data_IF_737199776554
#
_entry.id   IF_737199776554
#
_cell.length_a   1.000
_cell.length_b   1.000
_cell.length_c   1.000
_cell.angle_alpha   90.00
_cell.angle_beta   90.00
_cell.angle_gamma   90.00
#
_symmetry.space_group_name_H-M   'P 1'
#
loop_
_entity.id
_entity.type
_entity.pdbx_description
1 polymer ?
#
# COMPACT_ATOMS: atom_id res chain seq x y z
N UNK A 1 8.24 6.99 -12.91
CA UNK A 1 8.62 6.29 -12.34
C UNK A 1 9.31 6.32 -11.28
N UNK A 2 9.18 5.68 -9.67
CA UNK A 2 9.98 5.78 -8.60
C UNK A 2 10.42 4.44 -7.78
N UNK A 3 10.98 4.41 -6.91
CA UNK A 3 11.20 3.01 -6.21
C UNK A 3 10.10 2.78 -5.59
N UNK A 4 9.77 1.79 -4.69
CA UNK A 4 9.37 1.37 -3.75
C UNK A 4 9.66 1.82 -2.58
N UNK A 5 10.84 1.84 -2.36
CA UNK A 5 11.88 2.37 -1.28
C UNK A 5 11.28 4.07 -0.70
N UNK A 6 11.14 5.03 -2.13
CA UNK A 6 10.94 5.78 -2.28
C UNK A 6 9.84 6.80 -1.87
N UNK A 7 8.83 5.73 -2.30
CA UNK A 7 7.25 5.78 -2.46
C UNK A 7 6.97 5.51 -0.86
N UNK A 8 7.39 4.65 -0.18
CA UNK A 8 7.04 4.43 1.25
C UNK A 8 7.56 5.30 2.09
N UNK A 9 8.66 6.26 2.14
CA UNK A 9 9.27 6.93 2.78
C UNK A 9 8.50 8.37 2.22
N UNK A 10 8.23 8.33 1.55
CA UNK A 10 6.95 9.28 1.17
C UNK A 10 5.79 9.58 1.70
N UNK A 11 5.20 8.53 2.15
CA UNK A 11 3.67 7.92 2.63
C UNK A 11 4.14 8.08 4.13
N UNK A 12 5.04 7.45 4.79
CA UNK A 12 5.74 7.66 6.19
C UNK A 12 6.13 9.57 6.49
N UNK A 13 6.54 10.06 5.41
CA UNK A 13 7.17 11.34 5.69
C UNK A 13 5.17 12.65 5.77
N UNK A 14 4.57 11.89 4.97
CA UNK A 14 3.37 12.35 4.88
C UNK A 14 2.01 12.24 5.62
N UNK A 15 2.13 10.90 5.97
CA UNK A 15 1.34 10.72 6.62
C UNK A 15 1.76 10.40 8.26
N UNK A 16 2.94 10.35 8.55
CA UNK A 16 3.15 10.09 9.50
C UNK A 16 2.18 8.68 10.72
N UNK A 17 2.03 7.54 10.43
CA UNK A 17 1.49 6.53 10.57
C UNK A 17 1.98 6.21 12.19
N UNK A 18 3.47 6.41 12.57
CA UNK A 18 3.91 6.12 13.60
C UNK A 18 3.38 7.51 14.62
N UNK A 19 2.94 8.30 14.68
CA UNK A 19 1.75 9.11 15.35
C UNK A 19 0.43 8.41 16.08
N UNK A 20 0.16 7.21 15.43
CA UNK A 20 -1.43 7.06 15.68
C UNK A 20 -0.91 5.76 16.05
N UNK A 21 -1.86 4.78 17.29
CA UNK A 21 -1.86 4.06 17.92
C UNK A 21 -3.09 3.16 16.45
N UNK A 22 -2.70 1.98 16.39
CA UNK A 22 -3.36 1.19 15.33
C UNK A 22 -3.68 -0.27 15.60
N UNK A 23 -4.62 -0.91 15.45
CA UNK A 23 -4.58 -2.46 15.51
C UNK A 23 -4.03 -2.97 14.21
N UNK A 24 -3.58 -2.42 13.30
CA UNK A 24 -2.72 -3.20 12.43
C UNK A 24 -1.26 -3.07 12.24
N UNK A 25 -0.60 -3.38 11.59
CA UNK A 25 0.77 -2.63 10.89
C UNK A 25 0.58 -1.69 10.00
N UNK A 26 0.86 -0.45 10.05
CA UNK A 26 1.27 0.63 9.01
C UNK A 26 2.26 0.73 8.66
N UNK A 27 2.03 1.44 6.80
CA UNK A 27 2.85 1.12 5.92
C UNK A 27 3.38 -0.17 5.24
N UNK A 28 4.00 -0.92 4.57
CA UNK A 28 4.09 -2.03 3.48
C UNK A 28 3.96 -2.66 4.56
N UNK A 29 2.69 -3.90 4.40
CA UNK A 29 2.33 -5.15 4.49
C UNK A 29 3.46 -6.63 3.65
N UNK A 30 2.88 -6.32 2.09
CA UNK A 30 3.24 -7.38 1.35
C UNK A 30 4.50 -6.49 0.17
N UNK A 31 5.31 -7.26 0.10
CA UNK A 31 6.52 -6.78 -0.60
C UNK A 31 6.46 -6.51 -1.84
N UNK A 32 6.20 -5.73 -3.13
CA UNK A 32 5.72 -6.37 -4.21
C UNK A 32 7.46 -5.88 -5.40
N UNK A 33 7.14 -5.76 -6.28
CA UNK A 33 8.13 -4.87 -7.25
C UNK A 33 8.74 -3.63 -6.43
N UNK A 34 10.39 -3.58 -7.29
CA UNK A 34 11.32 -2.58 -7.18
C UNK A 34 10.75 -1.08 -7.32
N UNK A 35 10.48 -1.12 -8.49
CA UNK A 35 9.77 -0.13 -9.40
C UNK A 35 8.58 0.27 -9.35
N UNK A 36 8.05 1.74 -9.01
CA UNK A 36 6.79 1.74 -9.11
C UNK A 36 6.22 2.89 -10.32
N UNK A 37 5.19 2.38 -11.39
CA UNK A 37 4.73 3.11 -12.17
C UNK A 37 3.20 3.39 -12.45
N UNK A 38 2.55 1.81 -11.61
CA UNK A 38 0.81 2.73 -11.46
C UNK A 38 0.73 2.21 -9.99
N UNK A 39 0.29 3.08 -9.26
CA UNK A 39 -0.26 2.59 -8.21
C UNK A 39 -2.47 2.56 -8.19
N UNK A 40 -2.93 1.98 -7.88
CA UNK A 40 -4.00 1.58 -7.47
C UNK A 40 -4.54 1.94 -6.07
N UNK A 41 -5.39 2.64 -5.54
CA UNK A 41 -6.17 2.83 -4.32
C UNK A 41 -7.44 2.24 -4.11
N UNK A 42 -7.59 2.30 -2.76
CA UNK A 42 -9.11 1.68 -2.21
C UNK A 42 -9.26 1.50 -0.87
N UNK A 43 -10.50 1.71 -0.51
CA UNK A 43 -10.72 1.40 1.07
C UNK A 43 -10.49 0.16 1.74
N UNK A 44 -10.55 -1.34 0.79
CA UNK A 44 -10.07 -2.64 1.68
C UNK A 44 -9.05 -3.28 0.95
N UNK A 45 -8.17 -3.79 1.46
CA UNK A 45 -7.03 -5.16 0.52
C UNK A 45 -8.29 -6.55 0.69
N UNK A 46 -9.70 -5.94 -0.19
CA UNK A 46 -10.58 -7.47 -0.83
C UNK A 46 -9.71 -8.26 -2.01
N UNK A 47 -9.96 -9.16 -2.12
CA UNK A 47 -9.73 -10.22 -3.10
C UNK A 47 -10.40 -9.56 -4.24
N UNK A 48 -11.64 -9.13 -4.47
CA UNK A 48 -12.26 -8.34 -5.36
C UNK A 48 -11.17 -6.87 -5.76
N UNK A 49 -10.28 -6.04 -4.83
CA UNK A 49 -9.83 -5.01 -5.38
C UNK A 49 -8.18 -5.31 -5.64
N UNK A 50 -7.88 -6.77 -5.19
CA UNK A 50 -6.28 -6.84 -5.41
C UNK A 50 -6.43 -7.58 -6.87
N UNK A 51 -7.53 -8.30 -7.18
CA UNK A 51 -7.79 -9.04 -8.56
C UNK A 51 -7.59 -7.62 -9.67
N UNK A 52 -8.52 -6.53 -9.27
CA UNK A 52 -8.81 -5.67 -9.99
C UNK A 52 -8.01 -4.64 -10.66
N UNK A 53 -6.79 -4.62 -9.47
CA UNK A 53 -5.44 -4.09 -9.02
C UNK A 53 -4.03 -4.38 -10.29
N UNK A 54 -4.75 -5.89 -10.21
CA UNK A 54 -3.89 -6.99 -11.01
C UNK A 54 -4.05 -6.76 -12.26
N UNK A 55 -5.03 -6.84 -12.69
CA UNK A 55 -5.52 -6.24 -13.94
C UNK A 55 -5.89 -5.36 -14.56
N UNK A 56 -5.64 -4.14 -14.14
CA UNK A 56 -5.37 -2.69 -14.37
C UNK A 56 -3.77 -2.51 -14.27
N UNK A 57 -2.84 -3.58 -14.30
CA UNK A 57 -1.52 -3.64 -14.30
C UNK A 57 -0.94 -2.60 -13.06
N UNK A 58 -1.46 -2.76 -11.73
CA UNK A 58 -0.84 -1.80 -10.65
C UNK A 58 0.57 -2.43 -9.92
N UNK A 59 1.32 -1.78 -9.90
CA UNK A 59 3.07 -2.62 -9.20
C UNK A 59 3.04 -2.15 -7.91
N UNK A 60 1.80 -1.34 -6.89
CA UNK A 60 1.31 -1.28 -5.88
C UNK A 60 0.10 -1.19 -5.69
N UNK A 61 -0.25 -1.56 -4.45
CA UNK A 61 -1.99 -1.42 -3.68
C UNK A 61 -1.62 -0.67 -2.86
N UNK A 62 -2.63 0.49 -2.45
CA UNK A 62 -2.59 0.97 -1.75
C UNK A 62 -4.09 1.10 -1.05
N UNK A 63 -4.44 1.05 0.62
CA UNK A 63 -5.64 1.03 1.09
C UNK A 63 -5.71 1.26 2.02
N UNK A 64 -6.61 1.51 2.93
CA UNK A 64 -7.24 2.17 4.46
C UNK A 64 -7.08 0.97 5.06
N UNK A 65 -7.68 0.03 5.09
CA UNK A 65 -7.66 -2.06 5.13
C UNK A 65 -7.05 -2.64 4.57
N UNK A 66 -5.78 -2.81 5.56
CA UNK A 66 -5.20 -3.70 5.22
C UNK A 66 -5.09 -5.30 5.31
N UNK A 67 -4.61 -6.36 5.61
CA UNK A 67 -4.27 -7.47 5.61
C UNK A 67 -4.11 -8.06 6.41
N UNK A 68 -3.40 -7.28 7.57
CA UNK A 68 -2.67 -8.02 8.57
C UNK A 68 -3.44 -7.46 10.38
N UNK A 69 -4.65 -8.10 11.08
CA UNK A 69 -5.33 -7.14 12.29
C UNK A 69 -5.16 -7.97 13.14
N UNK A 70 -5.14 -7.67 14.48
CA UNK A 70 -5.37 -8.11 15.78
C UNK A 70 -6.45 -8.50 15.50
#
# INVERSE_FOLDING_TARGET
MTSRLVLAQTFDALLQPERFRDYGPNGLQVEGRSDIRKIVSGVTASLALIQAAADSGADALFVHHGLFWR
#
